data_IF_026267463557
#
_entry.id   IF_026267463557
#
_cell.length_a   1.000
_cell.length_b   1.000
_cell.length_c   1.000
_cell.angle_alpha   90.00
_cell.angle_beta   90.00
_cell.angle_gamma   90.00
#
_symmetry.space_group_name_H-M   'P 1'
#
loop_
_entity.id
_entity.type
_entity.pdbx_description
1 polymer ?
#
# COMPACT_ATOMS: atom_id res chain seq x y z
N UNK A 1 -17.19 -23.44 -25.16
CA UNK A 1 -16.64 -22.13 -24.11
C UNK A 1 -15.72 -22.25 -23.34
N UNK A 2 -14.67 -21.46 -23.65
CA UNK A 2 -12.86 -22.01 -23.16
C UNK A 2 -13.10 -21.31 -21.72
N UNK A 3 -12.96 -21.43 -20.52
CA UNK A 3 -12.35 -20.59 -19.17
C UNK A 3 -11.46 -20.27 -19.43
N UNK A 4 -10.88 -19.47 -19.73
CA UNK A 4 -9.37 -18.56 -19.39
C UNK A 4 -9.57 -19.39 -17.84
N UNK A 5 -7.99 -19.93 -18.38
CA UNK A 5 -6.77 -20.47 -17.34
C UNK A 5 -6.08 -19.20 -17.07
N UNK A 6 -6.69 -18.12 -15.60
CA UNK A 6 -5.97 -17.56 -14.80
C UNK A 6 -5.35 -18.06 -13.88
N UNK A 7 -3.61 -18.44 -14.52
CA UNK A 7 -2.74 -18.85 -13.58
C UNK A 7 -2.09 -17.48 -13.28
N UNK A 8 -2.26 -17.03 -11.89
CA UNK A 8 -1.71 -16.20 -11.04
C UNK A 8 -1.10 -17.37 -10.01
N UNK A 9 0.26 -17.49 -10.33
CA UNK A 9 1.48 -18.04 -9.25
C UNK A 9 1.17 -17.07 -8.06
N UNK A 10 0.60 -18.04 -7.22
CA UNK A 10 0.30 -17.10 -6.10
C UNK A 10 1.56 -17.77 -5.03
N UNK A 11 2.64 -17.81 -4.49
CA UNK A 11 3.42 -18.18 -3.39
C UNK A 11 2.65 -17.94 -1.93
N UNK A 12 1.65 -18.86 -1.88
CA UNK A 12 1.12 -19.22 -0.32
C UNK A 12 2.39 -19.81 0.46
N UNK A 13 2.52 -19.16 2.03
CA UNK A 13 2.98 -19.68 3.04
C UNK A 13 1.86 -20.04 3.75
N UNK A 14 1.40 -20.52 4.54
CA UNK A 14 0.68 -20.92 5.87
C UNK A 14 1.29 -20.77 7.09
N UNK A 15 1.53 -20.13 7.94
CA UNK A 15 1.99 -20.58 9.36
C UNK A 15 1.39 -20.77 10.37
N UNK A 16 1.33 -21.97 11.00
CA UNK A 16 0.14 -21.94 12.25
C UNK A 16 0.54 -21.84 13.23
N UNK A 17 -0.07 -21.10 13.96
CA UNK A 17 0.14 -20.81 15.23
C UNK A 17 -1.07 -21.03 15.93
N UNK A 18 -0.65 -22.23 17.12
CA UNK A 18 -1.99 -23.16 18.02
C UNK A 18 -1.47 -21.95 18.93
N UNK A 19 -2.72 -20.83 19.09
CA UNK A 19 -3.73 -20.57 20.06
C UNK A 19 -4.21 -19.37 20.39
N UNK A 20 -4.52 -19.07 19.13
CA UNK A 20 -6.04 -18.24 18.65
C UNK A 20 -6.31 -18.27 17.20
N UNK A 21 -7.83 -18.36 17.26
CA UNK A 21 -8.04 -18.97 15.83
C UNK A 21 -8.32 -17.48 14.60
N UNK A 22 -7.53 -16.58 14.99
CA UNK A 22 -7.30 -15.95 13.66
C UNK A 22 -6.61 -16.11 12.53
N UNK A 23 -6.95 -16.63 11.63
CA UNK A 23 -6.47 -16.55 10.37
C UNK A 23 -6.01 -15.38 9.74
N UNK A 24 -5.22 -14.70 9.97
CA UNK A 24 -4.34 -13.55 9.30
C UNK A 24 -3.64 -14.28 8.27
N UNK A 25 -4.41 -13.81 6.83
CA UNK A 25 -3.54 -14.11 5.61
C UNK A 25 -2.68 -13.13 5.23
N UNK A 26 -1.05 -13.05 6.09
CA UNK A 26 -0.18 -12.19 5.52
C UNK A 26 -0.04 -12.73 3.76
N UNK A 27 -0.76 -12.03 3.05
CA UNK A 27 -0.51 -11.74 1.64
C UNK A 27 0.49 -11.19 1.55
N UNK A 28 1.67 -11.78 1.25
CA UNK A 28 3.32 -11.51 0.85
C UNK A 28 2.47 -10.25 -0.30
N UNK A 29 2.91 -9.36 -0.47
CA UNK A 29 2.77 -8.24 -1.35
C UNK A 29 3.54 -8.03 -1.98
N UNK A 30 3.18 -8.80 -3.66
CA UNK A 30 3.31 -8.42 -4.70
C UNK A 30 4.49 -7.29 -5.07
N UNK A 31 5.83 -7.33 -5.28
CA UNK A 31 6.34 -6.10 -5.23
C UNK A 31 6.60 -5.59 -6.41
N UNK A 32 6.31 -4.44 -6.74
CA UNK A 32 6.36 -3.39 -7.79
C UNK A 32 7.73 -2.85 -7.38
N UNK A 33 9.03 -3.27 -8.32
CA UNK A 33 10.58 -2.38 -8.65
C UNK A 33 10.59 -1.35 -9.31
N UNK A 34 11.09 -0.25 -8.55
CA UNK A 34 11.52 1.69 -9.36
C UNK A 34 11.45 0.81 -11.03
N UNK A 35 11.49 0.35 -11.80
CA UNK A 35 12.06 0.44 -13.36
C UNK A 35 11.03 0.16 -13.34
N UNK A 36 9.75 -0.40 -12.91
CA UNK A 36 8.76 -1.21 -13.46
C UNK A 36 7.42 -0.74 -13.20
N UNK A 37 7.33 0.49 -12.28
CA UNK A 37 6.76 1.36 -11.28
C UNK A 37 5.92 1.99 -12.80
N UNK A 38 4.67 2.46 -12.50
CA UNK A 38 3.71 2.89 -13.35
C UNK A 38 3.97 4.52 -13.25
N UNK A 39 4.03 5.53 -14.07
CA UNK A 39 4.12 6.81 -13.73
C UNK A 39 3.82 7.49 -12.86
N UNK A 40 2.42 7.43 -12.55
CA UNK A 40 1.18 7.80 -11.80
C UNK A 40 1.61 7.62 -10.27
N UNK A 41 2.43 5.88 -10.23
CA UNK A 41 2.46 6.04 -8.92
C UNK A 41 3.59 6.58 -7.81
N UNK A 42 5.07 6.51 -9.06
CA UNK A 42 5.85 7.30 -9.43
C UNK A 42 5.84 8.46 -8.53
N UNK A 43 5.17 9.37 -9.08
CA UNK A 43 4.68 10.87 -9.02
C UNK A 43 3.93 11.04 -7.73
N UNK A 44 2.97 10.21 -7.42
CA UNK A 44 2.39 10.49 -5.94
C UNK A 44 3.50 9.86 -4.58
N UNK A 45 4.37 9.29 -4.85
CA UNK A 45 5.26 9.03 -4.06
C UNK A 45 5.99 9.85 -3.52
N UNK A 46 6.39 10.59 -4.75
CA UNK A 46 6.98 11.87 -4.57
C UNK A 46 6.52 13.22 -3.80
N UNK A 47 5.37 13.84 -4.22
CA UNK A 47 3.99 14.37 -3.49
C UNK A 47 4.00 13.92 -2.17
N UNK A 48 3.86 12.83 -1.97
CA UNK A 48 3.52 12.39 -0.43
C UNK A 48 4.80 12.62 0.47
N UNK A 49 5.99 12.58 -0.02
CA UNK A 49 7.46 12.76 0.69
C UNK A 49 7.63 14.28 0.60
N UNK A 50 7.23 14.78 -0.26
CA UNK A 50 7.49 16.31 -0.48
C UNK A 50 6.16 16.51 0.65
N UNK A 51 5.00 16.23 0.78
CA UNK A 51 3.89 16.68 1.59
C UNK A 51 4.90 16.51 3.42
N UNK A 52 5.31 15.09 2.84
CA UNK A 52 5.91 14.54 5.02
C UNK A 52 6.57 15.64 5.50
N UNK A 53 7.17 15.87 4.68
CA UNK A 53 8.45 16.80 4.68
C UNK A 53 8.01 18.59 4.95
N UNK A 54 7.47 18.96 4.18
CA UNK A 54 6.59 20.25 4.41
C UNK A 54 5.33 20.53 5.05
N UNK A 55 5.43 19.06 5.97
CA UNK A 55 4.65 19.25 7.20
C UNK A 55 2.76 19.18 6.89
N UNK A 56 2.64 19.18 5.33
CA UNK A 56 1.01 18.75 5.02
C UNK A 56 0.84 17.92 4.67
N UNK A 57 1.17 16.15 4.87
CA UNK A 57 0.88 15.09 4.94
C UNK A 57 -0.83 14.82 5.74
N UNK A 58 -1.16 13.88 4.55
CA UNK A 58 -2.68 13.17 4.67
C UNK A 58 -2.63 11.87 5.43
N UNK A 59 -2.97 11.67 7.01
CA UNK A 59 -2.44 10.64 8.09
C UNK A 59 -3.57 9.30 7.73
N UNK A 60 -3.50 8.61 7.35
CA UNK A 60 -3.94 7.36 7.19
C UNK A 60 -3.81 6.52 8.53
N UNK A 61 -5.06 6.28 9.33
CA UNK A 61 -4.87 5.59 10.22
C UNK A 61 -5.06 4.10 10.69
N UNK A 62 -4.87 3.60 9.28
CA UNK A 62 -5.22 1.88 9.21
C UNK A 62 -6.25 1.00 10.48
N UNK A 63 -7.34 1.77 10.80
CA UNK A 63 -8.38 1.15 11.74
C UNK A 63 -8.49 -0.23 11.18
N UNK A 64 -8.61 -0.27 10.06
CA UNK A 64 -9.44 -1.73 9.55
C UNK A 64 -8.23 -2.97 9.96
N UNK A 65 -6.81 -2.09 10.36
CA UNK A 65 -5.76 -3.29 10.90
C UNK A 65 -5.24 -3.89 9.72
N UNK A 66 -5.26 -3.50 8.08
CA UNK A 66 -4.92 -4.09 7.30
C UNK A 66 -3.00 -3.61 6.55
N UNK A 67 -3.05 -2.99 7.19
CA UNK A 67 -1.52 -2.81 7.20
C UNK A 67 -0.75 -3.35 9.10
N UNK A 68 0.71 -3.56 8.52
CA UNK A 68 1.17 -3.56 10.08
C UNK A 68 1.01 -2.49 10.75
N UNK A 69 1.01 -2.63 12.51
CA UNK A 69 1.21 -1.36 12.78
C UNK A 69 2.68 -0.37 12.61
N UNK A 70 2.19 0.98 12.70
CA UNK A 70 3.21 1.63 12.79
C UNK A 70 4.77 1.30 13.55
N UNK A 71 4.03 0.89 15.05
CA UNK A 71 5.42 1.43 15.74
C UNK A 71 5.36 2.64 16.15
N UNK A 72 6.33 3.11 17.63
CA UNK A 72 6.70 4.45 17.68
C UNK A 72 7.04 5.23 17.04
N UNK A 73 6.54 6.07 16.94
CA UNK A 73 7.57 7.45 16.50
C UNK A 73 7.01 7.46 14.94
N UNK A 74 6.67 6.55 14.75
CA UNK A 74 6.54 6.37 13.10
C UNK A 74 4.61 6.77 12.50
N UNK A 75 4.67 7.22 10.99
CA UNK A 75 3.15 7.53 10.95
C UNK A 75 2.75 6.86 9.25
N UNK A 76 1.81 6.39 9.52
CA UNK A 76 1.09 6.37 8.04
C UNK A 76 0.69 7.61 7.31
N UNK A 77 1.06 7.83 5.81
CA UNK A 77 0.13 8.77 5.42
C UNK A 77 -0.26 8.26 3.91
N UNK A 78 -1.29 8.76 3.61
CA UNK A 78 -1.80 8.49 2.27
C UNK A 78 -1.76 9.57 1.55
N UNK A 79 -1.93 9.13 -0.39
CA UNK A 79 -1.81 10.14 -1.23
C UNK A 79 -2.40 9.52 -2.33
N UNK A 80 -3.34 10.30 -3.12
CA UNK A 80 -4.29 10.08 -4.63
C UNK A 80 -3.37 9.50 -5.56
N UNK A 81 -3.51 7.87 -6.35
CA UNK A 81 -2.70 8.23 -7.83
C UNK A 81 -3.48 8.66 -8.99
N UNK A 82 -3.03 9.51 -9.26
CA UNK A 82 -3.51 10.28 -10.61
C UNK A 82 -5.14 10.51 -10.24
N UNK A 83 -6.04 11.28 -10.96
CA UNK A 83 -7.49 11.16 -10.92
C UNK A 83 -8.33 10.12 -11.87
N UNK A 84 -9.24 10.02 -12.02
CA UNK A 84 -10.56 9.65 -12.15
C UNK A 84 -10.66 10.00 -13.79
N UNK A 85 -11.28 9.29 -14.45
CA UNK A 85 -11.67 9.47 -15.78
C UNK A 85 -12.36 10.73 -15.97
N UNK A 86 -13.19 11.43 -14.71
CA UNK A 86 -14.12 12.45 -14.23
C UNK A 86 -13.04 13.58 -13.63
N UNK A 87 -11.95 13.36 -13.35
CA UNK A 87 -11.30 14.38 -13.17
C UNK A 87 -11.23 14.33 -11.18
N UNK A 88 -12.18 13.53 -10.40
CA UNK A 88 -12.13 13.12 -8.79
C UNK A 88 -10.71 12.38 -8.43
N UNK A 89 -10.85 12.31 -7.44
CA UNK A 89 -9.28 11.75 -6.85
C UNK A 89 -9.05 10.09 -7.19
N UNK A 90 -10.40 9.31 -7.75
CA UNK A 90 -10.26 8.13 -7.90
C UNK A 90 -10.17 7.26 -6.77
N UNK A 91 -10.14 5.47 -7.32
CA UNK A 91 -9.98 4.49 -6.25
C UNK A 91 -8.57 4.30 -5.46
N UNK A 92 -6.94 4.90 -6.26
CA UNK A 92 -6.17 4.16 -6.54
C UNK A 92 -5.51 4.87 -5.11
N UNK A 93 -4.52 4.37 -4.40
CA UNK A 93 -4.35 5.03 -3.36
C UNK A 93 -2.52 4.38 -3.35
N UNK A 94 -1.51 5.49 -2.37
CA UNK A 94 -0.74 5.15 -1.87
C UNK A 94 -0.68 5.39 -0.53
N UNK A 95 -0.12 4.78 0.69
CA UNK A 95 0.09 4.61 1.97
C UNK A 95 1.59 4.56 2.22
N UNK A 96 2.62 5.40 2.76
CA UNK A 96 3.85 5.37 3.15
C UNK A 96 3.76 5.39 4.84
N UNK A 97 4.60 4.15 5.56
CA UNK A 97 5.20 4.82 6.71
C UNK A 97 6.00 5.40 6.68
N UNK A 98 6.07 6.68 8.08
CA UNK A 98 7.32 7.38 7.80
C UNK A 98 7.50 7.89 9.32
N UNK A 99 8.73 7.66 9.52
CA UNK A 99 9.19 8.14 10.31
C UNK A 99 8.92 9.14 10.98
N UNK A 100 9.68 10.02 12.18
CA UNK A 100 9.40 11.23 12.65
C UNK A 100 10.02 11.90 12.27
N UNK A 101 11.13 12.05 11.27
CA UNK A 101 11.70 13.05 11.05
C UNK A 101 10.92 13.19 9.34
N UNK A 102 11.22 12.47 8.76
CA UNK A 102 10.34 12.44 6.89
C UNK A 102 10.41 11.05 6.28
N UNK A 103 11.27 10.30 6.35
CA UNK A 103 11.62 9.28 6.28
C UNK A 103 10.75 8.40 5.69
N UNK A 104 10.46 7.62 4.26
CA UNK A 104 10.35 6.51 3.97
C UNK A 104 10.46 5.20 4.25
N UNK A 105 9.79 4.73 5.24
CA UNK A 105 10.40 3.40 5.43
C UNK A 105 9.82 1.89 4.63
N UNK A 106 8.02 1.85 4.72
CA UNK A 106 7.24 0.93 3.48
C UNK A 106 6.62 2.20 2.76
N UNK A 107 6.32 1.37 1.76
CA UNK A 107 5.32 2.00 0.61
C UNK A 107 4.22 0.61 0.35
N UNK A 108 3.00 1.51 0.47
CA UNK A 108 1.42 0.32 0.13
C UNK A 108 1.20 1.04 -1.04
N UNK A 109 0.81 0.54 -1.62
CA UNK A 109 -0.54 0.54 -2.96
C UNK A 109 -1.73 -0.49 -3.27
N UNK A 110 -2.77 0.50 -3.29
CA UNK A 110 -4.11 -0.28 -3.25
C UNK A 110 -4.54 0.28 -4.90
N UNK A 111 -5.62 -0.84 -5.25
CA UNK A 111 -6.06 -0.42 -6.05
C UNK A 111 -7.72 -0.31 -6.38
N UNK A 112 -8.14 -0.19 -5.49
CA UNK A 112 -9.56 -0.70 -4.54
C UNK A 112 -10.24 -0.10 -3.08
N UNK A 113 -9.09 1.44 -2.90
CA UNK A 113 -9.67 2.56 -2.38
C UNK A 113 -9.72 1.72 -0.73
N UNK A 114 -8.75 1.44 -0.81
CA UNK A 114 -8.43 0.11 0.80
C UNK A 114 -9.39 -1.19 0.83
N UNK A 115 -10.27 -1.64 0.21
CA UNK A 115 -11.38 -2.47 0.41
C UNK A 115 -10.40 -3.63 0.05
N UNK A 116 -9.53 -3.67 -0.65
CA UNK A 116 -8.80 -5.50 -0.89
C UNK A 116 -7.45 -5.12 -1.54
N UNK A 117 -6.43 -5.94 -1.50
CA UNK A 117 -5.38 -5.79 -2.41
C UNK A 117 -4.28 -5.15 -1.82
N UNK A 118 -3.73 -5.27 -1.40
CA UNK A 118 -2.14 -4.28 -0.58
C UNK A 118 -1.08 -5.45 -1.69
N UNK A 119 -0.56 -3.60 -2.17
CA UNK A 119 0.83 -4.24 -2.96
C UNK A 119 1.73 -3.00 -2.31
N UNK A 120 3.01 -3.99 -2.08
CA UNK A 120 4.41 -3.16 -1.20
C UNK A 120 5.05 -2.91 -2.65
N UNK A 121 5.45 -1.56 -2.78
CA UNK A 121 6.41 -1.19 -3.34
C UNK A 121 7.88 -0.89 -3.08
N UNK A 122 8.74 -1.55 -3.25
CA UNK A 122 10.48 -1.37 -3.54
C UNK A 122 11.00 0.12 -4.09
N UNK A 123 11.10 0.92 -3.47
CA UNK A 123 11.22 2.69 -4.02
C UNK A 123 13.00 3.04 -3.77
#
# INVERSE_FOLDING_TARGET
LQMLRNKLKYNLTIHYFWKTQQTYLVMKPKKISRDTMPAGIREAIRDLSFNARNGNPTIFHNHQGMLPNAGSGNTYYEHDVGADRTGGRGRFRIVALVDGGDRLLNIYFTSAHYDAEWTEIVW
#
